data_IF_795328044660
#
_entry.id   IF_795328044660
#
_cell.length_a   1.000
_cell.length_b   1.000
_cell.length_c   1.000
_cell.angle_alpha   90.00
_cell.angle_beta   90.00
_cell.angle_gamma   90.00
#
_symmetry.space_group_name_H-M   'P 1'
#
loop_
_entity.id
_entity.type
_entity.pdbx_description
1 polymer ?
#
# COMPACT_ATOMS: atom_id res chain seq x y z
N UNK A 1 36.01 -39.71 -35.46
CA UNK A 1 35.33 -39.49 -33.73
C UNK A 1 35.49 -37.92 -33.30
N UNK A 2 34.50 -37.17 -33.63
CA UNK A 2 34.43 -35.82 -33.47
C UNK A 2 32.93 -35.32 -32.58
N UNK A 3 33.74 -34.99 -31.50
CA UNK A 3 32.68 -34.44 -30.01
C UNK A 3 32.09 -33.39 -30.42
N UNK A 4 30.78 -33.26 -30.34
CA UNK A 4 30.15 -31.41 -30.40
C UNK A 4 29.97 -31.28 -29.28
N UNK A 5 30.79 -30.10 -28.77
CA UNK A 5 30.68 -30.22 -27.48
C UNK A 5 29.71 -28.78 -27.71
N UNK A 6 28.35 -29.07 -26.44
CA UNK A 6 26.84 -28.54 -27.08
C UNK A 6 27.74 -27.05 -25.55
N UNK A 7 27.47 -26.13 -25.91
CA UNK A 7 27.59 -24.93 -24.81
C UNK A 7 26.36 -24.60 -23.84
N UNK A 8 25.78 -24.82 -23.35
CA UNK A 8 25.11 -24.37 -22.34
C UNK A 8 24.86 -22.86 -22.25
N UNK A 9 24.16 -22.09 -22.87
CA UNK A 9 24.32 -20.61 -22.39
C UNK A 9 23.30 -20.19 -21.12
N UNK A 10 23.71 -19.66 -19.94
CA UNK A 10 22.99 -19.16 -18.82
C UNK A 10 22.92 -17.96 -19.30
N UNK A 11 21.18 -17.87 -19.78
CA UNK A 11 20.41 -16.55 -19.21
C UNK A 11 20.93 -15.75 -17.74
N UNK A 12 21.34 -14.54 -17.33
CA UNK A 12 21.50 -13.91 -16.71
C UNK A 12 19.93 -13.04 -16.74
N UNK A 13 19.66 -13.60 -15.54
CA UNK A 13 18.15 -12.77 -14.74
C UNK A 13 18.46 -11.74 -14.48
N UNK A 14 18.23 -10.57 -15.14
CA UNK A 14 18.33 -9.16 -14.35
C UNK A 14 17.41 -8.56 -14.04
N UNK A 15 17.61 -8.65 -12.69
CA UNK A 15 16.85 -8.07 -11.51
C UNK A 15 16.98 -6.95 -11.36
N UNK A 16 15.78 -5.96 -12.08
CA UNK A 16 15.74 -4.86 -12.32
C UNK A 16 15.39 -4.33 -10.72
N UNK A 17 16.40 -2.98 -10.13
CA UNK A 17 16.18 -2.93 -8.53
C UNK A 17 15.44 -1.96 -8.37
N UNK A 18 14.39 -2.61 -7.57
CA UNK A 18 12.95 -1.21 -7.19
C UNK A 18 13.56 -0.72 -6.93
N UNK A 19 13.13 0.44 -6.90
CA UNK A 19 14.23 2.20 -6.31
C UNK A 19 12.56 2.53 -5.54
N UNK A 20 13.12 1.88 -4.17
CA UNK A 20 11.92 2.97 -3.37
C UNK A 20 11.93 4.32 -3.13
N UNK A 21 11.95 5.05 -3.92
CA UNK A 21 11.68 6.80 -4.37
C UNK A 21 10.78 7.46 -2.94
N UNK A 22 11.07 8.23 -2.66
CA UNK A 22 10.07 9.47 -1.85
C UNK A 22 8.50 9.33 -2.66
N UNK A 23 8.62 9.41 -3.71
CA UNK A 23 7.44 10.01 -4.55
C UNK A 23 6.61 8.49 -4.74
N UNK A 24 7.48 7.41 -4.89
CA UNK A 24 6.53 6.39 -5.10
C UNK A 24 6.08 6.00 -4.25
N UNK A 25 6.26 5.76 -2.97
CA UNK A 25 6.23 5.75 -1.45
C UNK A 25 4.65 6.71 -1.15
N UNK A 26 4.81 7.97 -1.34
CA UNK A 26 4.02 8.94 -1.83
C UNK A 26 2.68 8.41 -2.55
N UNK A 27 2.68 8.16 -3.35
CA UNK A 27 1.72 7.88 -4.63
C UNK A 27 1.19 6.14 -4.49
N UNK A 28 1.80 5.82 -3.14
CA UNK A 28 1.32 4.68 -2.59
C UNK A 28 0.37 4.74 -1.55
N UNK A 29 0.88 5.78 -0.59
CA UNK A 29 -0.28 6.42 0.62
C UNK A 29 -1.03 7.03 0.32
N UNK A 30 -1.03 7.74 -1.14
CA UNK A 30 -2.38 8.85 -1.26
C UNK A 30 -3.62 8.44 -1.51
N UNK A 31 -3.70 7.10 -2.31
CA UNK A 31 -4.82 5.91 -2.82
C UNK A 31 -5.30 5.77 -1.72
N UNK A 32 -4.89 5.42 -0.70
CA UNK A 32 -4.72 4.95 0.87
C UNK A 32 -6.04 6.42 1.80
N UNK A 33 -5.51 7.58 1.51
CA UNK A 33 -6.62 8.43 2.00
C UNK A 33 -7.42 8.49 1.64
N UNK A 34 -7.16 8.58 -0.10
CA UNK A 34 -8.52 8.84 -1.05
C UNK A 34 -9.60 7.85 -1.10
N UNK A 35 -9.27 6.69 0.08
CA UNK A 35 -9.99 5.86 0.17
C UNK A 35 -10.94 5.87 1.32
N UNK A 36 -10.12 6.62 2.40
CA UNK A 36 -10.75 6.40 3.68
C UNK A 36 -11.75 8.12 3.36
N UNK A 37 -11.32 9.13 2.92
CA UNK A 37 -11.97 9.94 2.31
C UNK A 37 -13.29 10.04 1.61
N UNK A 38 -13.56 8.84 0.90
CA UNK A 38 -14.32 8.72 -0.04
C UNK A 38 -15.19 7.53 0.29
N UNK A 39 -14.76 6.34 0.74
CA UNK A 39 -15.14 5.33 0.74
C UNK A 39 -15.58 4.42 -0.89
N UNK A 40 -14.18 4.76 -2.04
CA UNK A 40 -14.21 4.24 -3.17
C UNK A 40 -13.27 3.58 -3.31
N UNK A 41 -13.50 1.99 -3.02
CA UNK A 41 -12.64 1.09 -3.01
C UNK A 41 -12.08 0.46 -4.65
N UNK A 42 -12.58 1.12 -5.56
CA UNK A 42 -12.26 1.02 -6.99
C UNK A 42 -11.23 2.09 -7.63
N UNK A 43 -10.68 2.93 -6.47
CA UNK A 43 -9.86 4.36 -6.51
C UNK A 43 -8.33 3.55 -5.85
N UNK A 44 -8.76 2.75 -5.10
CA UNK A 44 -7.83 2.10 -4.21
C UNK A 44 -7.11 0.95 -4.98
N UNK A 45 -6.42 0.50 -6.09
CA UNK A 45 -5.90 -0.01 -6.95
C UNK A 45 -4.37 -0.35 -6.69
N UNK A 46 -4.27 -1.28 -7.78
CA UNK A 46 -2.90 -2.22 -7.56
C UNK A 46 -1.93 -2.44 -6.54
N UNK A 47 -3.34 -3.22 -5.75
CA UNK A 47 -2.81 -4.17 -4.05
C UNK A 47 -2.65 -5.17 -4.88
N UNK A 48 -1.42 -5.80 -4.07
CA UNK A 48 -0.70 -7.39 -3.69
C UNK A 48 -2.26 -8.12 -3.70
N UNK A 49 -2.03 -9.54 -4.33
CA UNK A 49 -3.08 -10.21 -4.24
C UNK A 49 -3.02 -11.03 -2.78
N UNK A 50 -1.76 -10.94 -2.27
CA UNK A 50 -2.06 -11.47 -0.85
C UNK A 50 -2.03 -10.17 0.88
N UNK A 51 -2.32 -9.17 -0.14
CA UNK A 51 -2.63 -8.13 1.15
C UNK A 51 -3.24 -8.51 1.86
N UNK A 52 -2.92 -8.14 3.57
CA UNK A 52 -3.39 -8.53 4.59
C UNK A 52 -3.96 -6.75 5.25
N UNK A 53 -5.43 -6.64 5.13
CA UNK A 53 -5.97 -5.39 6.24
C UNK A 53 -6.00 -6.02 7.25
N UNK A 54 -5.90 -4.86 8.61
CA UNK A 54 -5.60 -5.00 9.60
C UNK A 54 -6.46 -3.93 10.15
N UNK A 55 -7.55 -3.83 10.87
CA UNK A 55 -8.04 -2.89 12.15
C UNK A 55 -8.35 -3.57 13.49
N UNK A 56 -8.15 -2.75 14.19
CA UNK A 56 -7.59 -2.83 15.65
C UNK A 56 -6.38 -4.79 15.64
N UNK A 57 -5.60 -4.73 15.14
CA UNK A 57 -4.90 -5.89 15.24
C UNK A 57 -5.87 -7.03 14.86
N UNK A 58 -6.40 -6.73 14.09
CA UNK A 58 -7.07 -8.10 13.38
C UNK A 58 -7.35 -8.20 11.98
N UNK A 59 -7.39 -9.30 11.56
CA UNK A 59 -7.61 -9.74 9.87
C UNK A 59 -9.11 -9.06 9.86
N UNK A 60 -9.07 -8.00 8.90
CA UNK A 60 -11.04 -7.17 8.71
C UNK A 60 -10.43 -7.55 6.98
N UNK A 61 -11.91 -7.39 6.31
CA UNK A 61 -12.16 -7.15 5.26
C UNK A 61 -12.22 -5.52 4.67
N UNK A 62 -11.08 -4.84 3.68
CA UNK A 62 -11.25 -3.53 3.36
C UNK A 62 -12.37 -3.05 2.96
N UNK A 63 -13.26 -4.16 2.26
CA UNK A 63 -13.93 -3.70 1.49
C UNK A 63 -15.61 -3.14 2.24
N UNK A 64 -15.67 -3.46 3.59
CA UNK A 64 -16.67 -3.46 5.04
C UNK A 64 -15.68 -2.58 5.63
N UNK A 65 -17.25 -2.25 6.70
CA UNK A 65 -16.37 -1.85 7.82
C UNK A 65 -15.56 -0.05 7.84
N UNK A 66 -14.77 0.50 8.69
CA UNK A 66 -14.92 2.23 8.05
C UNK A 66 -14.33 2.26 6.75
N UNK A 67 -13.14 2.05 6.13
CA UNK A 67 -12.81 2.21 5.32
C UNK A 67 -14.10 2.13 3.60
N UNK A 68 -15.60 1.34 4.10
CA UNK A 68 -16.15 1.49 2.98
C UNK A 68 -17.52 2.84 3.35
N UNK A 69 -17.36 3.85 4.30
CA UNK A 69 -18.10 4.46 4.67
C UNK A 69 -17.73 6.12 3.90
N UNK A 70 -16.63 6.30 3.83
CA UNK A 70 -15.96 7.61 3.54
C UNK A 70 -16.24 8.40 4.88
N UNK A 71 -14.92 8.96 5.32
CA UNK A 71 -14.87 10.25 6.03
C UNK A 71 -14.40 11.38 6.13
N UNK A 72 -14.98 12.62 6.63
CA UNK A 72 -14.43 13.37 6.87
C UNK A 72 -13.23 13.43 7.54
N UNK A 73 -11.81 13.84 6.84
CA UNK A 73 -10.50 13.48 7.25
C UNK A 73 -10.11 14.92 7.64
N UNK A 74 -10.46 15.40 9.05
CA UNK A 74 -9.55 16.98 9.28
C UNK A 74 -8.20 16.91 9.44
N UNK A 75 -7.14 16.20 9.27
CA UNK A 75 -6.00 16.48 9.32
C UNK A 75 -5.33 14.39 8.99
N UNK A 76 -4.37 14.99 8.46
CA UNK A 76 -3.43 13.83 8.04
C UNK A 76 -1.92 13.57 7.96
N UNK A 77 -1.57 12.64 8.17
CA UNK A 77 0.12 12.41 7.99
C UNK A 77 0.53 11.41 7.46
N UNK A 78 1.20 10.92 6.44
CA UNK A 78 2.18 10.13 5.58
C UNK A 78 3.62 10.15 6.03
N UNK A 79 4.27 8.57 6.55
CA UNK A 79 5.45 8.67 6.93
C UNK A 79 5.66 8.21 5.90
N UNK A 80 6.99 8.67 4.87
CA UNK A 80 7.39 7.42 4.04
C UNK A 80 9.20 7.21 4.04
N UNK A 81 9.01 5.92 4.35
CA UNK A 81 10.37 5.39 5.00
C UNK A 81 10.76 4.30 3.74
N UNK A 82 11.82 5.30 2.97
CA UNK A 82 12.43 4.90 1.61
C UNK A 82 13.63 3.58 2.21
N UNK A 83 13.82 3.60 3.11
CA UNK A 83 15.00 3.04 3.74
C UNK A 83 14.11 0.93 3.72
N UNK A 84 13.06 1.05 4.44
CA UNK A 84 12.60 -0.32 4.86
C UNK A 84 11.49 -0.19 3.35
N UNK A 85 11.36 0.54 2.83
CA UNK A 85 9.74 0.70 1.81
C UNK A 85 8.88 0.97 2.22
N UNK A 86 8.46 1.59 3.14
CA UNK A 86 7.41 1.56 4.19
C UNK A 86 6.22 2.96 4.15
N UNK A 87 5.21 2.65 3.75
CA UNK A 87 4.46 4.18 4.39
C UNK A 87 3.85 3.84 5.67
N UNK A 88 3.57 4.63 6.80
CA UNK A 88 3.02 4.69 7.78
C UNK A 88 2.11 6.10 7.46
N UNK A 89 0.44 5.67 7.57
CA UNK A 89 -0.61 7.45 7.33
C UNK A 89 -1.17 7.23 8.37
N UNK A 90 -1.38 8.36 9.14
CA UNK A 90 -2.15 8.54 10.60
C UNK A 90 -3.66 9.68 10.02
N UNK A 91 -4.47 9.15 10.39
CA UNK A 91 -5.73 9.77 9.78
C UNK A 91 -6.39 10.31 11.15
N UNK A 92 -7.24 11.67 11.28
CA UNK A 92 -7.67 12.25 12.52
C UNK A 92 -8.98 12.79 11.65
N UNK A 93 -9.88 12.26 12.66
CA UNK A 93 -11.57 12.56 12.42
C UNK A 93 -12.16 13.37 13.76
N UNK A 94 -12.76 14.22 13.44
CA UNK A 94 -13.12 15.09 14.71
C UNK A 94 -14.65 15.16 14.70
N UNK A 95 -15.47 14.19 13.76
CA UNK A 95 -17.19 13.91 13.73
C UNK A 95 -17.21 13.53 15.32
N UNK A 96 -18.28 14.67 15.86
CA UNK A 96 -18.68 14.31 16.88
C UNK A 96 -19.69 13.20 17.13
N UNK A 97 -19.63 12.73 16.20
CA UNK A 97 -20.64 11.37 16.13
C UNK A 97 -19.90 10.30 15.86
N UNK A 98 -18.84 10.23 15.55
CA UNK A 98 -17.76 9.05 15.21
C UNK A 98 -16.64 9.63 15.57
N UNK A 99 -15.68 9.95 16.15
CA UNK A 99 -14.46 10.61 16.21
C UNK A 99 -13.80 9.48 16.08
N UNK A 100 -12.68 9.28 15.64
CA UNK A 100 -11.54 8.80 15.33
C UNK A 100 -9.86 8.99 15.07
N UNK A 101 -9.17 8.56 15.55
CA UNK A 101 -7.42 8.64 15.46
C UNK A 101 -6.87 7.14 14.62
N UNK A 102 -6.69 6.93 13.38
CA UNK A 102 -6.87 5.87 13.44
C UNK A 102 -4.98 6.34 12.20
N UNK A 103 -4.36 4.81 12.11
CA UNK A 103 -2.83 5.07 11.69
C UNK A 103 -2.77 3.56 11.42
N UNK A 104 -2.24 3.26 9.76
CA UNK A 104 -2.07 1.96 8.81
C UNK A 104 -0.09 1.71 8.88
#
# INVERSE_FOLDING_TARGET
MTHIIRALATMATSTMAFDCTREYLQSTADPYVDLMATGQHDRFENLAYLMKYFENSQIASILSGIPAFGLTIDAYRSILDTTQCKTMTELIITDPTHPYVFYT
#
